data_IF_925759053242
#
_entry.id   IF_925759053242
#
_cell.length_a   1.000
_cell.length_b   1.000
_cell.length_c   1.000
_cell.angle_alpha   90.00
_cell.angle_beta   90.00
_cell.angle_gamma   90.00
#
_symmetry.space_group_name_H-M   'P 1'
#
loop_
_entity.id
_entity.type
_entity.pdbx_description
1 polymer ?
#
# COMPACT_ATOMS: atom_id res chain seq x y z
N UNK A 1 -77.51 -5.62 -15.58
CA UNK A 1 -76.68 -6.03 -17.20
C UNK A 1 -75.65 -6.64 -16.90
N UNK A 2 -76.01 -8.13 -17.21
CA UNK A 2 -74.42 -9.34 -16.99
C UNK A 2 -74.12 -9.31 -18.00
N UNK A 3 -72.47 -9.44 -17.91
CA UNK A 3 -72.01 -10.11 -18.57
C UNK A 3 -70.31 -10.98 -17.80
N UNK A 4 -70.40 -11.93 -17.60
CA UNK A 4 -69.03 -12.69 -17.64
C UNK A 4 -68.55 -12.80 -18.62
N UNK A 5 -67.15 -12.72 -18.42
CA UNK A 5 -65.91 -13.39 -19.41
C UNK A 5 -64.76 -14.46 -18.65
N UNK A 6 -64.62 -15.56 -18.65
CA UNK A 6 -63.61 -16.33 -18.52
C UNK A 6 -62.33 -16.13 -18.84
N UNK A 7 -61.15 -16.14 -17.98
CA UNK A 7 -59.66 -17.30 -18.68
C UNK A 7 -59.00 -16.58 -19.30
N UNK A 8 -57.58 -16.35 -19.18
CA UNK A 8 -56.41 -17.34 -19.51
C UNK A 8 -54.89 -17.01 -18.83
N UNK A 9 -54.29 -17.94 -18.35
CA UNK A 9 -53.31 -17.90 -17.80
C UNK A 9 -52.04 -17.33 -18.67
N UNK A 10 -51.31 -16.68 -18.48
CA UNK A 10 -49.54 -16.12 -18.77
C UNK A 10 -49.32 -16.18 -17.49
N UNK A 11 -48.55 -17.61 -17.06
CA UNK A 11 -47.26 -17.51 -16.46
C UNK A 11 -46.03 -16.83 -17.28
N UNK A 12 -45.63 -16.02 -16.12
CA UNK A 12 -44.66 -15.17 -16.24
C UNK A 12 -43.30 -16.25 -16.18
N UNK A 13 -42.76 -17.18 -17.15
CA UNK A 13 -41.45 -17.46 -16.71
C UNK A 13 -40.53 -16.44 -16.26
N UNK A 14 -40.20 -16.45 -15.20
CA UNK A 14 -38.84 -16.24 -14.53
C UNK A 14 -37.53 -16.77 -15.42
N UNK A 15 -36.99 -16.07 -16.32
CA UNK A 15 -35.93 -16.27 -16.92
C UNK A 15 -34.41 -16.60 -16.42
N UNK A 16 -34.14 -17.67 -15.62
CA UNK A 16 -33.59 -18.27 -15.32
C UNK A 16 -32.15 -18.40 -16.16
N UNK A 17 -31.88 -17.48 -16.30
CA UNK A 17 -30.52 -17.45 -17.35
C UNK A 17 -29.38 -16.26 -16.30
N UNK A 18 -29.19 -16.17 -15.53
CA UNK A 18 -28.12 -15.98 -14.27
C UNK A 18 -27.21 -17.09 -14.17
N UNK A 19 -26.59 -17.09 -15.25
CA UNK A 19 -24.88 -17.57 -15.10
C UNK A 19 -23.90 -17.17 -14.31
N UNK A 20 -23.07 -18.14 -13.50
CA UNK A 20 -22.62 -17.73 -12.59
C UNK A 20 -21.78 -16.26 -12.54
N UNK A 21 -22.46 -15.54 -11.35
CA UNK A 21 -22.05 -14.20 -11.00
C UNK A 21 -20.83 -14.16 -11.12
N UNK A 22 -20.05 -13.82 -11.93
CA UNK A 22 -18.36 -13.59 -12.30
C UNK A 22 -17.96 -12.62 -10.78
N UNK A 23 -17.42 -13.34 -9.53
CA UNK A 23 -17.02 -13.30 -8.78
C UNK A 23 -16.17 -11.59 -8.31
N UNK A 24 -17.14 -10.42 -8.38
CA UNK A 24 -16.88 -9.18 -8.42
C UNK A 24 -15.43 -8.86 -7.43
N UNK A 25 -14.54 -8.68 -7.79
CA UNK A 25 -13.30 -8.21 -7.21
C UNK A 25 -13.57 -6.79 -6.77
N UNK A 26 -13.20 -6.56 -5.17
CA UNK A 26 -13.60 -4.93 -4.34
C UNK A 26 -12.03 -4.93 -3.88
N UNK A 27 -11.62 -3.72 -4.40
CA UNK A 27 -10.60 -3.05 -3.53
C UNK A 27 -10.66 -2.35 -2.47
N UNK A 28 -9.91 -2.99 -1.47
CA UNK A 28 -10.33 -2.32 -0.23
C UNK A 28 -8.99 -1.34 -0.12
N UNK A 29 -9.48 -0.36 0.72
CA UNK A 29 -8.73 0.52 1.53
C UNK A 29 -8.70 0.79 2.67
N UNK A 30 -7.85 1.00 3.24
CA UNK A 30 -7.30 1.43 4.84
C UNK A 30 -8.32 2.62 5.21
N UNK A 31 -7.22 3.66 4.39
CA UNK A 31 -7.35 5.04 4.42
C UNK A 31 -6.92 6.14 5.36
N UNK A 32 -6.37 5.46 6.29
CA UNK A 32 -5.79 6.15 7.74
C UNK A 32 -4.99 5.67 8.31
N UNK A 33 -3.96 4.69 7.72
CA UNK A 33 -2.50 4.09 8.37
C UNK A 33 -1.45 5.20 9.11
N UNK A 34 -1.56 4.71 10.15
CA UNK A 34 -0.86 5.41 10.95
C UNK A 34 -0.47 4.57 12.34
N UNK A 35 0.69 4.95 13.37
CA UNK A 35 1.18 3.78 14.44
C UNK A 35 -0.34 3.71 15.27
N UNK A 36 -0.94 5.06 15.71
CA UNK A 36 -2.29 4.11 16.73
C UNK A 36 -2.69 3.34 16.00
N UNK A 37 -2.54 3.19 15.10
CA UNK A 37 -4.26 2.27 14.20
C UNK A 37 -3.93 1.23 13.89
N UNK A 38 -2.25 0.56 14.11
CA UNK A 38 -1.50 -0.80 14.73
C UNK A 38 -1.59 -0.63 16.12
N UNK A 39 -2.33 -2.09 16.12
CA UNK A 39 -2.69 -2.16 17.75
C UNK A 39 -1.44 -3.89 18.15
N UNK A 40 -1.03 -3.91 19.34
CA UNK A 40 -0.48 -4.83 19.57
C UNK A 40 -0.71 -5.76 20.41
N UNK A 41 -0.84 -7.40 20.25
CA UNK A 41 -1.73 -8.02 20.96
C UNK A 41 -0.63 -9.15 21.87
N UNK A 42 -0.77 -9.38 22.63
CA UNK A 42 0.63 -10.25 23.35
C UNK A 42 0.25 -11.80 23.11
N UNK A 43 1.45 -12.42 22.85
CA UNK A 43 0.86 -13.98 22.68
C UNK A 43 1.64 -15.18 23.70
N UNK A 44 0.30 -15.64 24.31
CA UNK A 44 0.91 -16.60 25.60
C UNK A 44 2.26 -17.01 25.17
N UNK A 45 3.68 -17.02 25.82
CA UNK A 45 4.33 -17.90 25.96
C UNK A 45 5.71 -17.53 24.61
N UNK A 46 5.20 -15.99 24.11
CA UNK A 46 5.82 -15.66 23.30
C UNK A 46 6.78 -13.84 23.89
N UNK A 47 7.61 -13.54 23.67
CA UNK A 47 8.24 -12.39 24.17
C UNK A 47 8.13 -11.13 22.33
N UNK A 48 7.40 -11.74 21.92
CA UNK A 48 6.72 -10.95 20.87
C UNK A 48 5.06 -11.18 20.36
N UNK A 49 4.64 -10.26 19.90
CA UNK A 49 2.86 -10.26 20.07
C UNK A 49 2.74 -10.11 18.51
N UNK A 50 1.15 -9.88 18.23
CA UNK A 50 1.09 -9.96 16.82
C UNK A 50 0.15 -8.22 16.91
N UNK A 51 0.76 -7.83 15.54
CA UNK A 51 0.51 -6.45 15.20
C UNK A 51 -1.08 -6.68 14.39
N UNK A 52 -1.81 -5.88 14.70
CA UNK A 52 -2.97 -5.53 14.17
C UNK A 52 -3.64 -4.42 13.65
N UNK A 53 -3.87 -4.12 12.26
CA UNK A 53 -4.49 -3.45 12.08
C UNK A 53 -6.10 -2.93 12.86
N UNK A 54 -6.32 -2.11 12.77
CA UNK A 54 -7.84 -0.78 13.46
C UNK A 54 -7.87 0.06 13.16
N UNK A 55 -8.81 0.93 13.93
CA UNK A 55 -9.71 1.76 13.14
C UNK A 55 -10.24 1.48 11.52
N UNK A 56 -11.42 0.91 10.76
CA UNK A 56 -11.40 1.38 9.88
C UNK A 56 -12.73 1.92 9.55
N UNK A 57 -12.66 2.80 10.65
CA UNK A 57 -13.98 4.37 10.20
C UNK A 57 -13.62 4.66 8.62
N UNK A 58 -12.14 4.66 8.21
CA UNK A 58 -12.45 5.70 7.06
C UNK A 58 -11.77 4.71 5.92
N UNK A 59 -12.42 3.30 6.35
CA UNK A 59 -11.59 1.97 5.26
C UNK A 59 -12.76 2.00 4.06
N UNK A 60 -12.82 1.91 3.14
CA UNK A 60 -13.79 2.20 1.66
C UNK A 60 -13.33 0.66 0.99
N UNK A 61 -14.27 -0.23 0.37
CA UNK A 61 -14.28 -0.92 -0.55
C UNK A 61 -14.88 -0.61 -2.02
N UNK A 62 -14.01 -0.23 -3.41
CA UNK A 62 -14.31 0.07 -4.42
C UNK A 62 -14.40 -0.87 -5.47
N UNK A 63 -14.76 -0.94 -6.63
CA UNK A 63 -14.96 -1.66 -7.75
C UNK A 63 -13.56 -1.04 -8.34
N UNK A 64 -13.39 0.23 -8.57
CA UNK A 64 -12.62 0.91 -8.61
C UNK A 64 -11.16 1.16 -7.82
N UNK A 65 -9.86 1.06 -8.42
CA UNK A 65 -8.50 1.07 -7.46
C UNK A 65 -8.26 2.20 -6.70
N UNK A 66 -8.98 3.28 -7.85
CA UNK A 66 -8.77 4.87 -7.46
C UNK A 66 -10.00 5.58 -7.35
N UNK A 67 -10.03 6.45 -5.92
CA UNK A 67 -11.33 7.28 -6.71
C UNK A 67 -11.07 9.05 -5.97
N UNK A 68 -12.00 9.50 -6.40
CA UNK A 68 -11.21 11.40 -6.14
C UNK A 68 -12.27 11.63 -4.74
N UNK A 69 -11.51 12.40 -4.33
CA UNK A 69 -12.55 13.49 -3.22
C UNK A 69 -11.44 13.26 -1.94
N UNK A 70 -11.96 14.01 -0.51
CA UNK A 70 -11.30 14.42 0.84
C UNK A 70 -11.57 13.64 1.83
N UNK A 71 -10.53 13.10 2.09
CA UNK A 71 -10.67 11.76 3.58
C UNK A 71 -9.92 12.77 4.95
N UNK A 72 -10.48 12.87 5.97
CA UNK A 72 -10.14 13.06 7.08
C UNK A 72 -8.71 12.02 7.59
N UNK A 73 -7.74 12.64 7.46
CA UNK A 73 -6.37 11.55 7.63
C UNK A 73 -5.31 12.34 8.55
N UNK A 74 -4.66 11.94 9.07
CA UNK A 74 -3.28 12.55 10.16
C UNK A 74 -2.83 13.27 8.66
N UNK A 75 -2.25 13.86 8.32
CA UNK A 75 -0.93 14.95 7.46
C UNK A 75 -0.16 14.64 7.07
N UNK A 76 0.66 14.08 8.29
CA UNK A 76 1.92 13.12 8.11
C UNK A 76 1.89 11.82 7.48
N UNK A 77 0.64 11.35 7.26
CA UNK A 77 1.03 9.96 6.07
C UNK A 77 0.02 9.74 5.10
N UNK A 78 -0.39 11.09 4.45
CA UNK A 78 -0.88 11.33 3.22
C UNK A 78 0.30 11.06 2.51
N UNK A 79 -0.07 10.71 1.26
CA UNK A 79 0.52 10.67 0.08
C UNK A 79 0.28 11.64 -1.08
N UNK A 80 1.39 11.95 -1.80
CA UNK A 80 1.56 12.90 -2.84
C UNK A 80 0.28 12.98 -3.81
N UNK A 81 -0.23 11.82 -4.00
CA UNK A 81 -1.17 11.76 -5.35
C UNK A 81 -2.83 12.34 -4.30
N UNK A 82 -3.09 12.16 -3.57
CA UNK A 82 -4.31 12.43 -2.34
C UNK A 82 -3.86 13.90 -2.64
N UNK A 83 -2.61 14.60 -2.24
CA UNK A 83 -2.39 16.26 -2.49
C UNK A 83 -2.41 16.50 -3.68
N UNK A 84 -1.64 16.18 -4.43
CA UNK A 84 -1.83 16.63 -6.06
C UNK A 84 -2.72 16.40 -6.78
N UNK A 85 -3.72 15.14 -6.50
CA UNK A 85 -4.71 15.00 -7.63
C UNK A 85 -6.26 14.55 -7.27
N UNK A 86 -6.35 14.61 -5.72
CA UNK A 86 -7.47 14.49 -4.89
C UNK A 86 -7.56 12.91 -5.11
N UNK A 87 -6.80 12.03 -5.09
CA UNK A 87 -6.63 10.36 -5.37
C UNK A 87 -6.53 9.84 -4.44
N UNK A 88 -7.51 9.21 -3.97
CA UNK A 88 -7.31 8.38 -3.22
C UNK A 88 -7.18 6.50 -3.38
N UNK A 89 -6.53 5.69 -2.89
CA UNK A 89 -6.72 4.38 -3.56
C UNK A 89 -5.32 3.52 -2.83
N UNK A 90 -5.66 2.18 -2.85
CA UNK A 90 -4.33 1.44 -2.06
C UNK A 90 -2.89 1.66 -2.23
N UNK A 91 -2.61 2.35 -3.12
CA UNK A 91 -1.08 3.05 -3.07
C UNK A 91 -1.19 4.02 -2.27
N UNK A 92 -1.88 4.87 -1.63
CA UNK A 92 -2.06 5.27 -0.29
C UNK A 92 -1.62 5.34 0.54
N UNK A 93 -2.15 3.78 1.06
CA UNK A 93 -1.80 3.04 2.58
C UNK A 93 -0.85 2.60 2.01
N UNK A 94 0.27 2.13 1.00
CA UNK A 94 0.93 1.56 0.92
C UNK A 94 2.22 2.83 1.13
N UNK A 95 1.79 4.41 0.16
CA UNK A 95 2.54 5.28 0.83
C UNK A 95 2.29 4.94 2.55
N UNK A 96 1.16 5.16 3.39
CA UNK A 96 1.08 5.34 5.01
C UNK A 96 2.14 4.24 5.06
N UNK A 97 2.26 2.81 4.98
CA UNK A 97 2.98 1.84 5.58
C UNK A 97 4.22 2.87 5.45
N UNK A 98 4.59 2.65 4.61
CA UNK A 98 6.10 3.35 4.29
C UNK A 98 6.80 4.58 5.34
N UNK A 99 5.94 5.40 5.56
CA UNK A 99 5.89 6.14 6.33
C UNK A 99 6.26 5.69 8.19
N UNK A 100 5.34 4.77 8.26
CA UNK A 100 5.42 4.02 9.03
C UNK A 100 6.85 3.16 9.36
N UNK A 101 7.03 2.65 8.68
CA UNK A 101 8.23 1.91 8.62
C UNK A 101 9.65 2.18 8.97
N UNK A 102 9.61 3.59 8.09
CA UNK A 102 10.42 4.50 7.85
C UNK A 102 10.92 5.17 9.71
N UNK A 103 9.64 5.62 10.14
CA UNK A 103 9.71 6.07 11.70
C UNK A 103 10.13 4.56 12.44
N UNK A 104 9.29 3.48 12.53
CA UNK A 104 10.29 2.48 13.42
C UNK A 104 11.28 2.30 12.44
N UNK A 105 12.28 2.01 11.63
CA UNK A 105 13.36 2.09 11.44
C UNK A 105 14.14 2.66 12.01
N UNK A 106 13.50 3.56 11.81
CA UNK A 106 14.69 5.22 12.89
C UNK A 106 14.56 5.18 14.38
N UNK A 107 12.76 4.48 15.06
CA UNK A 107 12.85 4.46 16.51
C UNK A 107 14.17 3.11 16.57
N UNK A 108 14.11 2.13 15.87
CA UNK A 108 15.06 0.86 16.44
C UNK A 108 16.00 1.23 16.09
N UNK A 109 16.84 2.08 15.57
CA UNK A 109 18.69 2.62 15.59
C UNK A 109 18.76 3.74 16.59
N UNK A 110 17.49 5.00 17.15
CA UNK A 110 18.05 5.59 17.58
C UNK A 110 16.75 5.74 18.73
N UNK A 111 15.94 5.18 18.87
CA UNK A 111 15.13 5.53 19.89
C UNK A 111 13.99 6.50 19.51
N UNK A 112 13.27 7.52 20.70
CA UNK A 112 12.41 8.23 20.45
C UNK A 112 13.13 9.89 20.00
N UNK A 113 14.00 10.26 20.59
CA UNK A 113 15.22 11.61 20.41
C UNK A 113 15.32 11.39 18.50
N UNK A 114 15.51 9.93 18.24
CA UNK A 114 15.69 10.17 16.49
C UNK A 114 13.90 10.56 15.63
N UNK A 115 13.07 10.06 16.44
CA UNK A 115 11.67 10.20 16.08
C UNK A 115 11.84 11.73 16.25
N UNK A 116 11.57 12.03 16.90
CA UNK A 116 11.71 13.95 17.79
C UNK A 116 12.46 14.82 16.38
N UNK A 117 13.44 14.29 16.11
CA UNK A 117 14.21 14.79 15.56
C UNK A 117 14.17 14.69 13.84
N UNK A 118 13.93 13.48 13.36
CA UNK A 118 13.42 13.65 12.30
C UNK A 118 12.19 13.66 11.77
N UNK A 119 10.65 14.10 12.82
CA UNK A 119 9.91 14.99 12.91
C UNK A 119 10.63 16.63 12.44
N UNK A 120 11.47 17.04 13.33
CA UNK A 120 11.91 18.40 13.10
C UNK A 120 12.62 18.89 11.80
N UNK A 121 13.43 17.69 11.40
CA UNK A 121 14.12 17.63 10.09
C UNK A 121 12.98 17.49 8.65
N UNK A 122 12.03 16.86 8.70
CA UNK A 122 11.07 17.12 8.54
C UNK A 122 10.02 18.88 8.02
N UNK A 123 9.77 18.66 9.20
CA UNK A 123 8.97 19.99 9.48
C UNK A 123 9.41 20.71 8.16
N UNK A 124 8.57 21.79 7.25
CA UNK A 124 8.47 22.40 6.25
C UNK A 124 7.27 23.45 6.05
N UNK A 125 7.69 24.44 6.04
CA UNK A 125 6.53 25.48 5.09
C UNK A 125 5.61 24.95 3.81
N UNK A 126 4.65 24.23 3.99
CA UNK A 126 3.45 23.97 2.66
C UNK A 126 2.73 25.58 2.35
N UNK A 127 3.42 25.51 1.48
CA UNK A 127 2.50 26.78 0.82
C UNK A 127 0.91 26.99 0.79
N UNK A 128 0.46 25.25 0.39
CA UNK A 128 -1.48 25.04 0.37
C UNK A 128 -1.60 25.15 1.32
N UNK A 129 -1.59 25.15 2.24
CA UNK A 129 -1.62 24.77 3.69
C UNK A 129 -1.42 26.14 4.82
N UNK A 130 -0.73 26.89 4.42
CA UNK A 130 -0.10 27.98 4.60
C UNK A 130 0.21 27.72 6.24
N UNK A 131 1.05 26.58 6.17
CA UNK A 131 1.58 25.98 7.67
C UNK A 131 2.15 25.28 7.63
N UNK A 132 3.71 24.97 8.87
CA UNK A 132 4.61 24.04 8.64
C UNK A 132 3.76 22.72 9.09
N UNK A 133 4.22 21.80 7.62
CA UNK A 133 4.03 20.54 7.93
C UNK A 133 4.74 19.00 7.79
N UNK A 134 4.84 18.11 8.48
CA UNK A 134 5.83 17.70 8.92
C UNK A 134 5.49 16.41 7.92
N UNK A 135 5.00 16.51 6.52
CA UNK A 135 5.26 15.05 5.64
C UNK A 135 6.22 14.86 4.65
N UNK A 136 6.15 13.87 4.35
CA UNK A 136 7.38 12.70 3.92
C UNK A 136 7.56 13.64 2.48
N UNK A 137 6.66 14.20 2.04
CA UNK A 137 6.78 14.63 0.17
C UNK A 137 6.60 16.73 0.23
N UNK A 138 6.97 17.38 -0.74
CA UNK A 138 7.24 18.42 -0.96
C UNK A 138 6.23 18.40 -1.80
N UNK A 139 5.26 19.76 -2.08
CA UNK A 139 4.60 20.17 -3.63
C UNK A 139 5.32 21.08 -3.82
N UNK A 140 5.59 20.83 -5.22
CA UNK A 140 6.58 22.04 -6.02
C UNK A 140 5.39 22.60 -6.89
N UNK A 141 4.98 23.83 -6.44
CA UNK A 141 4.09 24.48 -7.49
C UNK A 141 4.12 25.50 -8.26
N UNK A 142 5.43 25.76 -8.54
CA UNK A 142 6.25 26.47 -9.83
C UNK A 142 5.98 25.60 -11.37
N UNK A 143 5.76 24.48 -11.29
CA UNK A 143 5.45 23.86 -12.35
C UNK A 143 3.51 23.60 -12.62
N UNK A 144 3.38 23.69 -13.66
CA UNK A 144 1.66 23.47 -13.96
C UNK A 144 1.96 22.32 -14.85
N UNK A 145 0.87 20.87 -14.37
CA UNK A 145 0.66 20.43 -13.61
C UNK A 145 1.58 20.86 -11.96
N UNK A 146 1.25 21.04 -11.25
CA UNK A 146 2.01 21.23 -9.55
C UNK A 146 3.05 19.33 -9.11
N UNK A 147 4.27 19.20 -9.18
CA UNK A 147 4.94 18.27 -8.77
C UNK A 147 4.82 17.74 -7.45
N UNK A 148 5.24 16.76 -7.00
CA UNK A 148 5.66 16.26 -5.92
C UNK A 148 7.14 15.21 -5.73
N UNK A 149 7.74 16.06 -4.48
CA UNK A 149 8.92 15.21 -4.31
C UNK A 149 8.97 14.80 -2.99
N UNK A 150 9.53 13.53 -3.27
CA UNK A 150 10.27 12.94 -1.20
C UNK A 150 11.09 13.88 -0.76
N UNK A 151 10.89 14.42 0.14
CA UNK A 151 11.72 15.06 1.01
C UNK A 151 13.13 14.71 1.20
N UNK A 152 13.64 15.94 0.93
CA UNK A 152 15.66 15.73 0.97
C UNK A 152 15.46 15.18 2.34
N UNK A 153 15.20 15.16 4.00
CA UNK A 153 14.86 15.05 4.82
C UNK A 153 14.84 13.59 5.10
N UNK A 154 13.71 12.87 4.44
CA UNK A 154 13.15 11.24 4.27
C UNK A 154 14.39 10.80 3.43
N UNK A 155 14.88 11.19 2.29
CA UNK A 155 16.30 10.66 1.61
C UNK A 155 17.81 10.92 2.80
N UNK A 156 17.58 11.44 3.29
CA UNK A 156 18.33 11.05 3.65
C UNK A 156 18.50 10.23 5.18
N UNK A 157 17.53 10.71 5.70
CA UNK A 157 17.34 9.69 6.68
C UNK A 157 17.65 7.62 6.58
N UNK A 158 16.93 7.46 5.09
CA UNK A 158 17.22 6.30 4.33
C UNK A 158 19.05 6.39 3.96
N UNK A 159 19.82 7.41 3.70
CA UNK A 159 20.75 7.25 3.52
C UNK A 159 21.92 6.75 5.05
N UNK A 160 21.23 7.57 6.34
CA UNK A 160 21.87 7.51 7.15
C UNK A 160 21.50 6.26 7.83
N UNK A 161 20.34 5.31 7.75
CA UNK A 161 19.96 3.87 8.29
C UNK A 161 21.14 3.11 7.41
N UNK A 162 21.04 3.28 6.24
CA UNK A 162 21.99 2.49 5.18
C UNK A 162 23.72 2.10 5.90
N UNK A 163 23.83 3.68 6.24
CA UNK A 163 25.47 3.35 6.96
C UNK A 163 25.38 2.86 8.37
N UNK A 164 24.40 3.20 9.25
CA UNK A 164 24.09 1.90 10.31
C UNK A 164 24.28 0.92 10.24
N UNK A 165 23.22 -0.05 9.02
CA UNK A 165 23.31 -1.17 8.85
C UNK A 165 25.22 -1.38 8.42
N UNK A 166 25.56 -0.69 7.49
CA UNK A 166 27.51 -1.21 7.83
C UNK A 166 27.69 -1.62 8.64
N UNK A 167 27.39 -1.39 10.13
CA UNK A 167 27.93 -1.42 11.55
C UNK A 167 27.27 -2.57 12.40
N UNK A 168 25.94 -3.51 11.85
CA UNK A 168 25.03 -4.04 12.48
C UNK A 168 24.99 -5.75 11.96
N UNK A 169 25.70 -6.63 11.72
CA UNK A 169 25.56 -7.90 10.90
C UNK A 169 24.45 -8.29 11.09
N UNK A 170 23.92 -8.57 12.36
CA UNK A 170 23.35 -9.53 13.07
C UNK A 170 21.59 -9.39 11.98
N UNK A 171 21.32 -8.00 12.01
CA UNK A 171 20.10 -7.69 11.52
C UNK A 171 19.78 -7.02 10.24
N UNK A 172 21.08 -6.73 9.29
CA UNK A 172 21.58 -6.03 7.99
C UNK A 172 20.57 -6.63 7.14
N UNK A 173 20.81 -7.86 6.97
CA UNK A 173 19.49 -8.58 5.78
C UNK A 173 18.31 -8.06 5.89
N UNK A 174 17.61 -8.10 7.02
CA UNK A 174 16.05 -7.85 7.09
C UNK A 174 15.95 -6.08 7.24
N UNK A 175 17.09 -5.55 7.47
CA UNK A 175 17.22 -3.95 7.43
C UNK A 175 17.21 -3.64 6.29
N UNK A 176 18.65 -4.57 5.56
CA UNK A 176 18.46 -3.45 4.19
C UNK A 176 17.19 -4.00 3.21
N UNK A 177 16.70 -5.00 3.35
CA UNK A 177 15.08 -5.35 2.61
C UNK A 177 14.28 -4.29 2.88
N UNK A 178 13.68 -4.16 4.09
CA UNK A 178 13.10 -3.06 4.12
C UNK A 178 13.61 -1.64 3.84
N UNK A 179 14.76 -1.01 4.19
CA UNK A 179 15.31 0.25 3.15
C UNK A 179 15.20 0.05 1.78
N UNK A 180 15.44 -1.20 1.36
CA UNK A 180 14.97 -1.35 -0.14
C UNK A 180 14.09 -1.00 -0.70
N UNK A 181 12.96 -1.61 0.30
CA UNK A 181 11.48 -1.80 0.14
C UNK A 181 10.81 -0.17 0.13
N UNK A 182 11.28 0.30 1.13
CA UNK A 182 10.88 1.66 1.41
C UNK A 182 11.59 3.02 0.47
N UNK A 183 12.34 2.57 0.09
CA UNK A 183 12.91 4.01 -0.80
C UNK A 183 12.53 3.14 -3.00
N UNK A 184 12.68 2.30 -2.90
CA UNK A 184 12.04 1.78 -4.47
C UNK A 184 10.81 1.59 -4.75
N UNK A 185 10.24 1.12 -3.91
CA UNK A 185 8.74 0.37 -3.75
C UNK A 185 7.19 1.19 -2.95
N UNK A 186 7.37 1.75 -1.75
CA UNK A 186 6.44 2.42 -1.18
C UNK A 186 6.51 3.67 -0.91
N UNK A 187 7.84 4.52 -0.72
CA UNK A 187 8.11 6.06 -0.77
C UNK A 187 8.69 6.71 -1.85
N UNK A 188 8.07 6.27 -3.18
CA UNK A 188 7.70 6.61 -4.31
C UNK A 188 6.67 7.60 -5.09
N UNK A 189 7.20 8.63 -5.35
CA UNK A 189 6.13 9.54 -5.88
C UNK A 189 5.72 9.22 -7.56
N UNK A 190 4.96 8.94 -7.63
CA UNK A 190 3.91 8.98 -9.03
C UNK A 190 4.50 10.04 -9.80
N UNK A 191 5.42 10.35 -10.88
CA UNK A 191 5.09 11.53 -11.72
C UNK A 191 4.52 10.85 -13.12
N UNK A 192 3.45 11.33 -13.70
CA UNK A 192 2.99 10.84 -14.67
C UNK A 192 3.43 10.68 -16.21
N UNK A 193 3.15 9.17 -16.47
CA UNK A 193 3.78 9.10 -17.82
C UNK A 193 2.91 7.88 -18.07
N UNK A 194 1.74 7.42 -17.18
CA UNK A 194 0.80 5.77 -16.73
C UNK A 194 -0.59 6.27 -16.37
N UNK A 195 -1.27 7.09 -17.25
CA UNK A 195 -2.64 6.33 -17.98
C UNK A 195 -2.35 4.91 -18.74
N UNK A 196 -1.79 3.97 -18.32
CA UNK A 196 -1.89 2.99 -18.77
C UNK A 196 -3.56 2.26 -18.77
N UNK A 197 -4.28 2.40 -19.10
CA UNK A 197 -5.43 1.60 -18.44
C UNK A 197 -5.23 -0.15 -17.80
N UNK A 198 -5.25 -0.06 -16.79
CA UNK A 198 -5.10 -1.47 -16.65
C UNK A 198 -6.01 -2.61 -17.27
N UNK A 199 -6.06 -2.63 -18.00
CA UNK A 199 -7.02 -3.45 -18.86
C UNK A 199 -5.48 -4.57 -19.64
N UNK A 200 -6.12 -6.13 -19.04
CA UNK A 200 -5.28 -7.04 -19.50
C UNK A 200 -4.15 -7.06 -18.84
N UNK A 201 -2.67 -6.53 -18.55
CA UNK A 201 -1.59 -7.46 -17.82
C UNK A 201 -1.93 -7.34 -16.72
N UNK A 202 -3.38 -6.44 -15.28
CA UNK A 202 -3.57 -7.27 -14.20
C UNK A 202 -4.23 -8.10 -14.13
N UNK A 203 -4.77 -8.67 -15.11
CA UNK A 203 -6.08 -9.87 -14.78
C UNK A 203 -4.97 -11.30 -15.52
N UNK A 204 -3.85 -10.85 -16.28
CA UNK A 204 -2.94 -12.11 -16.14
C UNK A 204 -1.86 -12.42 -15.41
N UNK A 205 -1.92 -11.43 -14.67
CA UNK A 205 -1.04 -11.29 -13.54
C UNK A 205 -1.56 -12.53 -12.46
N UNK A 206 -3.02 -12.16 -12.05
CA UNK A 206 -3.81 -12.93 -11.61
C UNK A 206 -3.75 -14.50 -12.21
N UNK A 207 -3.77 -14.85 -13.15
CA UNK A 207 -4.29 -16.07 -13.87
C UNK A 207 -2.69 -17.09 -13.91
N UNK A 208 -1.68 -16.50 -13.74
CA UNK A 208 -0.18 -16.84 -13.57
C UNK A 208 -0.08 -17.42 -12.48
N UNK A 209 -0.68 -16.41 -11.39
CA UNK A 209 -0.71 -16.80 -9.94
C UNK A 209 -1.07 -18.26 -9.52
N UNK A 210 -1.88 -18.77 -10.78
CA UNK A 210 -2.72 -19.72 -10.62
C UNK A 210 -1.93 -21.58 -11.07
N UNK A 211 -1.31 -20.64 -11.80
CA UNK A 211 -0.69 -22.11 -12.88
C UNK A 211 1.14 -22.39 -12.38
N UNK A 212 1.36 -21.26 -11.56
CA UNK A 212 2.90 -21.93 -10.79
C UNK A 212 3.98 -21.55 -11.91
N UNK A 213 3.91 -21.51 -12.62
CA UNK A 213 5.23 -20.92 -13.96
C UNK A 213 6.28 -19.96 -13.63
N UNK A 214 7.19 -20.46 -12.83
CA UNK A 214 8.32 -19.39 -13.18
C UNK A 214 8.82 -18.80 -13.68
N UNK A 215 9.28 -17.97 -14.48
CA UNK A 215 9.85 -17.12 -15.92
C UNK A 215 11.11 -16.36 -14.96
N UNK A 216 12.48 -16.61 -15.39
CA UNK A 216 13.19 -15.62 -14.62
C UNK A 216 13.54 -15.14 -15.84
N UNK A 217 13.27 -13.57 -15.59
CA UNK A 217 13.93 -12.91 -16.94
C UNK A 217 14.66 -11.82 -16.67
N UNK A 218 16.22 -11.60 -16.69
CA UNK A 218 16.90 -10.63 -16.60
C UNK A 218 16.49 -9.43 -17.13
N UNK A 219 16.65 -8.67 -16.62
CA UNK A 219 16.79 -7.06 -17.49
C UNK A 219 17.88 -6.20 -16.57
N UNK A 220 18.55 -5.74 -17.68
CA UNK A 220 19.44 -4.22 -17.13
C UNK A 220 18.87 -3.18 -16.71
N UNK A 221 19.42 -2.30 -15.86
CA UNK A 221 18.96 -1.03 -15.60
C UNK A 221 19.13 -0.10 -16.82
N UNK A 222 18.17 0.13 -17.42
CA UNK A 222 17.99 1.72 -18.15
C UNK A 222 16.81 2.13 -17.16
N UNK A 223 17.05 3.57 -17.25
CA UNK A 223 17.07 5.29 -16.48
C UNK A 223 14.93 4.53 -17.03
N UNK A 224 14.58 3.74 -15.71
CA UNK A 224 13.10 4.06 -15.70
C UNK A 224 12.76 4.81 -15.17
N UNK A 225 11.39 5.29 -15.11
CA UNK A 225 10.69 6.36 -14.43
C UNK A 225 9.79 5.39 -12.74
N UNK A 226 10.63 5.79 -11.80
CA UNK A 226 10.23 4.53 -10.76
C UNK A 226 8.58 4.63 -10.40
N UNK A 227 8.05 3.92 -10.69
CA UNK A 227 6.78 3.77 -10.37
C UNK A 227 6.75 3.33 -8.46
N UNK A 228 5.57 3.56 -8.08
CA UNK A 228 5.40 2.73 -6.95
C UNK A 228 4.78 1.61 -6.90
N UNK A 229 5.10 0.70 -6.23
CA UNK A 229 4.71 -0.62 -5.98
C UNK A 229 3.57 -0.75 -5.67
N UNK A 230 2.83 -2.51 -6.39
CA UNK A 230 1.22 -2.34 -6.13
C UNK A 230 1.46 -3.34 -4.37
N UNK A 231 0.41 -3.24 -3.85
CA UNK A 231 0.17 -3.51 -2.21
C UNK A 231 0.36 -5.39 -2.37
N UNK A 232 0.03 -5.97 -3.13
CA UNK A 232 0.64 -7.30 -3.50
C UNK A 232 2.16 -7.79 -3.45
N UNK A 233 2.70 -6.56 -4.12
CA UNK A 233 4.38 -6.53 -4.76
C UNK A 233 4.90 -6.56 -3.53
N UNK A 234 4.28 -5.23 -2.26
CA UNK A 234 5.33 -5.35 -1.02
C UNK A 234 4.66 -6.06 0.10
N UNK A 235 3.65 -6.91 0.13
CA UNK A 235 2.84 -7.57 1.00
C UNK A 235 4.34 -9.29 0.67
N UNK A 236 4.32 -9.49 -0.65
CA UNK A 236 5.11 -10.73 -0.85
C UNK A 236 6.54 -10.21 -0.91
N UNK A 237 6.75 -9.17 -1.17
CA UNK A 237 8.33 -9.24 -0.68
C UNK A 237 8.86 -9.35 1.02
N UNK A 238 8.12 -8.59 1.41
CA UNK A 238 7.83 -8.84 3.27
C UNK A 238 7.40 -10.12 3.35
N UNK A 239 6.68 -10.82 3.23
CA UNK A 239 6.47 -12.35 3.61
C UNK A 239 8.04 -12.79 3.41
N UNK A 240 8.61 -13.07 2.04
CA UNK A 240 9.83 -13.16 1.82
C UNK A 240 10.96 -13.27 2.23
N UNK A 241 11.08 -11.91 3.26
CA UNK A 241 12.18 -11.36 3.92
C UNK A 241 11.69 -11.90 5.48
N UNK A 242 10.51 -12.02 5.94
CA UNK A 242 10.41 -12.43 7.22
C UNK A 242 10.51 -14.48 7.33
N UNK A 243 10.66 -15.10 5.83
CA UNK A 243 11.17 -16.10 6.12
C UNK A 243 12.25 -16.27 6.65
N UNK A 244 12.96 -17.32 7.87
CA UNK A 244 13.43 -17.74 8.05
C UNK A 244 14.36 -18.75 6.92
N UNK A 245 15.64 -18.88 6.94
CA UNK A 245 16.39 -19.13 6.57
C UNK A 245 16.11 -20.74 6.12
N UNK A 246 15.50 -21.67 5.77
CA UNK A 246 15.34 -22.59 5.90
C UNK A 246 13.94 -23.67 5.91
N UNK A 247 12.83 -22.92 6.11
CA UNK A 247 11.64 -23.48 5.72
C UNK A 247 11.31 -23.43 4.06
N UNK A 248 11.38 -24.41 3.08
CA UNK A 248 10.94 -24.97 1.82
C UNK A 248 9.48 -25.28 2.69
N UNK A 249 8.46 -24.45 1.60
CA UNK A 249 7.14 -25.02 1.13
C UNK A 249 6.59 -25.83 1.86
N UNK A 250 5.83 -26.06 3.16
CA UNK A 250 4.92 -26.91 3.24
C UNK A 250 3.43 -26.23 2.47
N UNK A 251 3.30 -26.88 1.74
CA UNK A 251 1.90 -26.98 0.67
C UNK A 251 1.11 -27.61 2.09
N UNK A 252 -0.06 -26.40 2.21
CA UNK A 252 -0.87 -26.97 3.46
C UNK A 252 -2.14 -27.49 2.32
N UNK A 253 -2.40 -28.71 2.59
CA UNK A 253 -2.83 -29.50 2.13
C UNK A 253 -4.48 -29.64 3.09
N UNK A 254 -5.26 -28.79 2.65
CA UNK A 254 -6.50 -28.22 2.87
C UNK A 254 -7.57 -29.82 2.73
N UNK A 255 -7.02 -30.77 3.77
CA UNK A 255 -7.92 -31.86 3.71
C UNK A 255 -8.89 -31.33 4.98
N UNK A 256 -10.40 -30.82 4.75
CA UNK A 256 -11.17 -30.92 6.16
C UNK A 256 -12.30 -32.14 5.70
N UNK A 257 -12.19 -32.90 7.14
CA UNK A 257 -13.01 -33.66 7.56
C UNK A 257 -15.16 -33.44 6.85
#
# INVERSE_FOLDING_TARGET
MSTETQDSNRANTLDDNDGPQLNKWFFGRHGDLKPENILWYPIEGSRYGILKIADFGSTRFSEEKTKYGIVPNSMTYQSPEFNLRGRFGIACDIWALGCVYLLFATWYFGGMKAIDKFGKDRLQPDKTLDMNVDMFFTLDDSEQPPKAFVKLAVQKKILDLRALLANSPKIRVQFTALINLLENDMLVVNHEDEDRNPTEDTMKGFSEYRTGIRLEHSLSPSSQSRTRKSCGHVMRALGDYCRPSGEQTRQSTFNTP
#
